data_IF_512317169243
#
_entry.id   IF_512317169243
#
_cell.length_a   1.000
_cell.length_b   1.000
_cell.length_c   1.000
_cell.angle_alpha   90.00
_cell.angle_beta   90.00
_cell.angle_gamma   90.00
#
_symmetry.space_group_name_H-M   'P 1'
#
loop_
_entity.id
_entity.type
_entity.pdbx_description
1 polymer ?
#
# COMPACT_ATOMS: atom_id res chain seq x y z
N UNK A 1 14.58 -12.48 -27.79
CA UNK A 1 14.45 -14.06 -27.39
C UNK A 1 14.22 -13.71 -26.26
N UNK A 2 13.23 -14.33 -25.18
CA UNK A 2 12.88 -14.55 -24.20
C UNK A 2 13.82 -15.30 -23.24
N UNK A 3 14.13 -15.40 -22.02
CA UNK A 3 15.44 -15.81 -21.01
C UNK A 3 14.47 -17.26 -20.86
N UNK A 4 13.34 -17.63 -21.00
CA UNK A 4 12.56 -18.70 -21.08
C UNK A 4 10.81 -18.54 -20.86
N UNK A 5 10.31 -19.83 -20.58
CA UNK A 5 8.75 -20.20 -20.95
C UNK A 5 8.55 -20.68 -19.57
N UNK A 6 7.81 -19.69 -18.99
CA UNK A 6 7.18 -19.79 -17.41
C UNK A 6 5.48 -20.45 -18.37
N UNK A 7 5.71 -21.83 -17.76
CA UNK A 7 4.19 -22.74 -17.52
C UNK A 7 3.23 -22.12 -16.17
N UNK A 8 2.21 -21.36 -16.29
CA UNK A 8 1.29 -20.94 -15.23
C UNK A 8 -0.01 -20.60 -15.89
N UNK A 9 -0.92 -19.97 -15.18
CA UNK A 9 -2.21 -19.76 -15.59
C UNK A 9 -2.42 -18.01 -14.56
N UNK A 10 -3.33 -17.08 -15.41
CA UNK A 10 -3.39 -15.59 -14.61
C UNK A 10 -3.93 -16.17 -13.58
N UNK A 11 -3.16 -14.97 -12.72
CA UNK A 11 -3.63 -15.22 -10.89
C UNK A 11 -2.69 -16.30 -10.46
N UNK A 12 -2.23 -17.20 -10.83
CA UNK A 12 -1.52 -18.20 -9.77
C UNK A 12 -0.67 -17.61 -9.09
N UNK A 13 -1.17 -17.84 -7.42
CA UNK A 13 -0.30 -16.93 -6.38
C UNK A 13 1.30 -17.29 -6.31
N UNK A 14 1.50 -18.94 -6.46
CA UNK A 14 2.80 -19.25 -6.47
C UNK A 14 3.64 -18.55 -8.15
N UNK A 15 3.23 -17.96 -8.73
CA UNK A 15 3.96 -17.12 -10.05
C UNK A 15 3.92 -15.93 -10.16
N UNK A 16 3.17 -14.87 -9.11
CA UNK A 16 3.08 -13.55 -9.09
C UNK A 16 4.53 -13.08 -8.50
N UNK A 17 5.10 -13.54 -7.31
CA UNK A 17 6.55 -12.88 -7.54
C UNK A 17 7.42 -13.47 -8.22
N UNK A 18 7.55 -14.51 -8.91
CA UNK A 18 8.31 -15.08 -10.50
C UNK A 18 8.09 -13.83 -11.12
N UNK A 19 6.88 -13.40 -11.63
CA UNK A 19 6.56 -12.19 -12.91
C UNK A 19 7.51 -11.07 -12.24
N UNK A 20 6.69 -11.01 -11.14
CA UNK A 20 7.55 -9.50 -10.86
C UNK A 20 8.84 -8.86 -11.15
N UNK A 21 9.61 -10.51 -10.26
CA UNK A 21 11.07 -10.14 -10.35
C UNK A 21 11.77 -10.12 -11.82
N UNK A 22 10.91 -10.98 -12.47
CA UNK A 22 11.34 -11.58 -13.72
C UNK A 22 11.28 -9.77 -14.68
N UNK A 23 10.02 -9.05 -14.31
CA UNK A 23 9.98 -7.43 -14.98
C UNK A 23 11.28 -7.14 -14.02
N UNK A 24 11.64 -7.15 -12.85
CA UNK A 24 12.46 -5.98 -12.21
C UNK A 24 13.58 -6.03 -12.75
N UNK A 25 14.29 -7.44 -12.81
CA UNK A 25 15.13 -7.99 -13.77
C UNK A 25 15.79 -7.50 -14.90
N UNK A 26 14.85 -6.84 -15.52
CA UNK A 26 14.50 -7.35 -16.82
C UNK A 26 15.03 -8.47 -17.70
N UNK A 27 14.74 -9.79 -17.54
CA UNK A 27 14.15 -11.38 -17.90
C UNK A 27 13.23 -11.34 -18.27
N UNK A 28 13.12 -11.31 -19.85
CA UNK A 28 11.79 -11.44 -20.55
C UNK A 28 11.33 -13.01 -20.71
N UNK A 29 9.81 -13.49 -19.81
CA UNK A 29 9.77 -14.51 -19.90
C UNK A 29 8.38 -14.47 -20.92
N UNK A 30 8.36 -15.77 -21.56
CA UNK A 30 7.16 -15.93 -22.17
C UNK A 30 6.39 -16.96 -21.13
N UNK A 31 5.13 -16.43 -21.39
CA UNK A 31 3.58 -17.27 -20.65
C UNK A 31 2.97 -18.39 -21.07
N UNK A 32 3.46 -19.59 -20.65
CA UNK A 32 2.58 -20.61 -21.58
C UNK A 32 1.46 -20.46 -20.58
N UNK A 33 -0.27 -20.61 -20.92
CA UNK A 33 -0.64 -21.34 -20.02
C UNK A 33 -0.80 -22.70 -20.39
N UNK A 34 -1.13 -22.52 -18.93
CA UNK A 34 -1.35 -23.80 -18.74
C UNK A 34 -1.99 -24.29 -17.35
N UNK A 35 -3.05 -24.62 -17.13
CA UNK A 35 -4.21 -25.18 -15.98
C UNK A 35 -4.28 -26.50 -15.69
N UNK A 36 -3.59 -27.36 -14.60
CA UNK A 36 -3.87 -28.55 -14.48
C UNK A 36 -5.08 -28.90 -14.04
N UNK A 37 -5.81 -28.24 -13.22
CA UNK A 37 -7.49 -28.83 -13.07
C UNK A 37 -7.88 -28.97 -14.34
N UNK A 38 -7.79 -28.52 -15.38
CA UNK A 38 -8.63 -29.18 -17.10
C UNK A 38 -7.70 -30.23 -17.43
N UNK A 39 -6.50 -30.97 -17.23
CA UNK A 39 -5.62 -31.73 -17.49
C UNK A 39 -4.52 -30.80 -18.32
N UNK A 40 -3.22 -32.01 -18.36
CA UNK A 40 -1.92 -31.54 -19.05
C UNK A 40 -1.35 -32.33 -20.34
N UNK A 41 -0.64 -32.09 -21.59
CA UNK A 41 -0.16 -32.96 -22.00
C UNK A 41 0.47 -33.91 -21.72
N UNK A 42 0.80 -35.12 -22.46
CA UNK A 42 1.82 -35.54 -22.37
C UNK A 42 3.35 -35.19 -22.60
N UNK A 43 3.70 -34.14 -23.19
CA UNK A 43 4.79 -33.30 -23.82
C UNK A 43 4.97 -32.42 -22.00
N UNK A 44 3.85 -31.95 -21.52
CA UNK A 44 4.27 -31.04 -20.54
C UNK A 44 4.00 -31.97 -18.90
N UNK A 45 3.90 -33.28 -19.32
CA UNK A 45 4.47 -34.13 -17.79
C UNK A 45 6.04 -34.90 -18.26
N UNK A 46 6.82 -34.62 -19.52
CA UNK A 46 7.78 -34.32 -19.06
C UNK A 46 9.00 -33.88 -18.77
N UNK A 47 8.35 -32.24 -19.00
CA UNK A 47 8.88 -31.54 -18.28
C UNK A 47 9.19 -31.32 -16.64
N UNK A 48 7.51 -31.82 -15.48
CA UNK A 48 6.92 -31.88 -14.70
C UNK A 48 6.33 -33.05 -14.32
N UNK A 49 6.88 -34.36 -14.11
CA UNK A 49 6.02 -35.45 -13.94
C UNK A 49 4.61 -35.46 -13.12
N UNK A 50 4.52 -34.31 -12.37
CA UNK A 50 3.60 -34.03 -11.03
C UNK A 50 2.23 -33.40 -11.72
N UNK A 51 2.61 -33.21 -13.51
CA UNK A 51 1.39 -31.78 -14.21
C UNK A 51 1.45 -30.68 -13.30
N UNK A 52 2.40 -30.14 -12.39
CA UNK A 52 1.89 -28.98 -11.61
C UNK A 52 1.99 -27.57 -12.07
N UNK A 53 1.87 -26.53 -11.78
CA UNK A 53 2.43 -25.70 -12.02
C UNK A 53 2.47 -24.38 -10.96
N UNK A 54 4.02 -24.09 -11.16
CA UNK A 54 4.82 -23.47 -12.20
C UNK A 54 5.88 -24.23 -12.68
N UNK A 55 6.16 -24.31 -13.85
CA UNK A 55 7.62 -24.92 -14.01
C UNK A 55 8.01 -23.70 -15.27
N UNK A 56 9.76 -23.59 -15.52
CA UNK A 56 10.13 -22.93 -15.86
C UNK A 56 11.00 -23.69 -17.14
N UNK A 57 11.06 -23.28 -18.13
CA UNK A 57 11.99 -23.98 -18.94
C UNK A 57 12.88 -22.50 -19.87
N UNK A 58 14.40 -23.09 -19.47
CA UNK A 58 15.35 -21.72 -20.17
C UNK A 58 15.06 -22.16 -21.66
N UNK A 59 15.85 -21.14 -22.66
CA UNK A 59 16.10 -21.01 -23.62
C UNK A 59 17.05 -22.13 -23.89
N UNK A 60 18.19 -22.42 -22.99
CA UNK A 60 18.99 -23.25 -22.82
C UNK A 60 18.85 -25.03 -22.49
N UNK A 61 17.17 -25.24 -22.41
CA UNK A 61 16.88 -26.28 -22.40
C UNK A 61 16.43 -26.33 -20.82
N UNK A 62 17.40 -25.89 -19.63
CA UNK A 62 17.19 -25.41 -18.23
C UNK A 62 15.68 -26.15 -17.65
N UNK A 63 15.43 -27.02 -17.45
CA UNK A 63 14.27 -27.41 -16.97
C UNK A 63 13.54 -27.01 -14.98
N UNK A 64 13.00 -26.33 -14.89
CA UNK A 64 13.07 -26.14 -13.07
C UNK A 64 11.41 -26.37 -12.46
N UNK A 65 11.32 -26.81 -11.51
CA UNK A 65 9.78 -26.80 -10.79
C UNK A 65 9.96 -26.51 -9.60
N UNK A 66 9.17 -26.21 -9.01
CA UNK A 66 8.63 -25.60 -7.47
C UNK A 66 9.03 -24.58 -7.70
N UNK A 67 8.20 -23.57 -7.00
CA UNK A 67 7.64 -22.09 -7.01
C UNK A 67 9.20 -21.23 -6.58
N UNK A 68 9.47 -21.70 -5.14
CA UNK A 68 10.18 -21.38 -4.57
C UNK A 68 11.77 -21.44 -5.49
N UNK A 69 12.09 -22.51 -5.92
CA UNK A 69 13.38 -22.53 -6.90
C UNK A 69 13.24 -21.62 -8.17
N UNK A 70 12.13 -21.55 -8.48
CA UNK A 70 12.37 -20.71 -9.60
C UNK A 70 11.95 -19.17 -9.49
N UNK A 71 11.27 -18.81 -8.20
CA UNK A 71 11.82 -17.65 -7.88
C UNK A 71 13.05 -17.17 -7.48
N UNK A 72 13.51 -17.57 -7.17
CA UNK A 72 15.38 -17.56 -6.47
C UNK A 72 15.87 -17.62 -7.67
N UNK A 73 15.79 -18.52 -8.66
CA UNK A 73 16.67 -18.90 -9.76
C UNK A 73 16.37 -17.74 -10.56
N UNK A 74 15.37 -16.73 -10.88
CA UNK A 74 15.01 -15.18 -11.72
C UNK A 74 15.40 -14.46 -10.96
N UNK A 75 15.18 -14.70 -9.46
CA UNK A 75 15.73 -13.47 -9.01
C UNK A 75 17.32 -13.37 -8.78
N UNK A 76 17.65 -13.82 -8.65
CA UNK A 76 19.66 -14.00 -9.09
C UNK A 76 20.37 -14.05 -10.29
N UNK A 77 19.47 -13.87 -11.38
CA UNK A 77 19.90 -13.64 -12.71
C UNK A 77 20.99 -12.08 -12.58
N UNK A 78 20.35 -11.25 -11.72
CA UNK A 78 21.02 -10.15 -11.11
C UNK A 78 21.69 -9.49 -9.76
N UNK A 79 22.84 -10.42 -10.27
CA UNK A 79 24.36 -10.54 -8.83
C UNK A 79 24.08 -9.57 -8.30
N UNK A 80 23.26 -8.24 -8.67
CA UNK A 80 23.66 -6.86 -7.79
C UNK A 80 22.31 -6.61 -7.05
N UNK A 81 21.09 -8.01 -7.48
CA UNK A 81 19.47 -7.78 -6.58
C UNK A 81 19.75 -7.73 -5.28
N UNK A 82 19.13 -6.94 -4.28
CA UNK A 82 18.69 -6.49 -2.88
C UNK A 82 17.75 -7.47 -2.38
N UNK A 83 17.11 -8.12 -3.31
CA UNK A 83 15.34 -9.14 -2.90
C UNK A 83 16.12 -10.63 -2.34
N UNK A 84 17.61 -10.85 -2.22
CA UNK A 84 17.97 -11.97 -1.19
C UNK A 84 18.69 -11.92 0.01
N UNK A 85 18.80 -10.55 0.42
CA UNK A 85 19.18 -10.23 1.38
C UNK A 85 20.60 -10.11 1.49
N UNK A 86 21.35 -9.51 2.00
CA UNK A 86 22.36 -9.24 2.24
C UNK A 86 23.93 -10.35 3.01
N UNK A 87 23.23 -10.87 4.01
CA UNK A 87 23.69 -12.00 4.97
C UNK A 87 23.39 -13.60 4.56
N UNK A 88 24.04 -14.52 5.11
CA UNK A 88 23.41 -15.66 5.32
C UNK A 88 22.10 -16.03 6.06
N UNK A 89 21.90 -15.09 6.83
CA UNK A 89 21.35 -14.69 7.72
C UNK A 89 19.50 -14.27 7.46
N UNK A 90 19.62 -13.92 6.19
CA UNK A 90 18.61 -12.70 5.38
C UNK A 90 18.37 -13.89 4.43
N UNK A 91 19.47 -14.51 3.98
CA UNK A 91 19.01 -15.28 2.91
C UNK A 91 17.71 -16.52 3.56
N UNK A 92 18.54 -17.27 4.94
CA UNK A 92 17.67 -18.35 5.69
C UNK A 92 16.12 -17.73 5.63
N UNK A 93 15.90 -16.58 6.38
CA UNK A 93 14.99 -16.19 6.51
C UNK A 93 14.00 -15.77 5.48
N UNK A 94 14.31 -15.13 4.55
CA UNK A 94 13.97 -15.23 3.16
C UNK A 94 13.23 -16.70 2.50
N UNK A 95 13.98 -17.49 2.44
CA UNK A 95 13.49 -19.01 2.60
C UNK A 95 12.42 -19.47 3.64
N UNK A 96 12.60 -19.35 4.62
CA UNK A 96 11.77 -19.66 5.53
C UNK A 96 10.49 -19.03 5.26
N UNK A 97 10.25 -18.13 5.55
CA UNK A 97 8.96 -17.65 5.04
C UNK A 97 8.32 -17.87 3.76
N UNK A 98 9.00 -17.86 2.69
CA UNK A 98 8.54 -18.16 1.29
C UNK A 98 8.09 -19.72 1.20
N UNK A 99 8.71 -20.61 2.21
CA UNK A 99 8.46 -21.89 2.36
C UNK A 99 7.35 -22.11 3.45
N UNK A 100 7.00 -21.10 4.76
CA UNK A 100 5.70 -20.84 5.34
C UNK A 100 4.83 -20.18 4.56
N UNK A 101 4.42 -19.32 4.06
CA UNK A 101 3.89 -18.94 3.17
C UNK A 101 3.49 -20.13 2.07
N UNK A 102 4.24 -20.87 1.44
CA UNK A 102 3.93 -21.62 0.38
C UNK A 102 3.07 -23.31 1.17
N UNK A 103 3.78 -23.36 2.44
CA UNK A 103 3.07 -24.29 3.16
C UNK A 103 2.26 -24.16 3.97
N UNK A 104 1.83 -23.60 5.65
CA UNK A 104 1.17 -23.46 6.10
C UNK A 104 0.17 -22.34 5.82
N UNK A 105 0.32 -21.30 4.60
CA UNK A 105 -0.70 -20.43 4.50
C UNK A 105 -1.42 -20.76 3.26
N UNK A 106 -0.43 -20.92 2.71
CA UNK A 106 -0.85 -20.89 0.91
C UNK A 106 -1.85 -22.61 1.13
N UNK A 107 -1.96 -24.15 1.47
CA UNK A 107 -2.22 -25.15 1.73
C UNK A 107 -3.72 -24.75 2.39
N UNK A 108 -3.42 -24.78 3.38
CA UNK A 108 -4.38 -24.09 4.21
C UNK A 108 -5.80 -23.17 4.14
N UNK A 109 -5.35 -21.97 3.13
CA UNK A 109 -6.27 -21.17 2.75
C UNK A 109 -6.98 -21.59 1.24
N UNK A 110 -6.20 -22.59 0.84
CA UNK A 110 -6.79 -23.30 -0.13
C UNK A 110 -7.65 -24.56 -0.07
N UNK A 111 -7.53 -25.13 1.12
CA UNK A 111 -8.56 -26.37 1.72
C UNK A 111 -9.45 -24.65 2.43
N UNK A 112 -9.79 -23.85 2.43
CA UNK A 112 -10.63 -23.26 3.04
C UNK A 112 -11.22 -22.38 1.58
N UNK A 113 -10.77 -21.68 0.96
CA UNK A 113 -11.38 -20.79 0.09
C UNK A 113 -11.90 -22.06 -1.08
N UNK A 114 -11.39 -22.61 -1.75
CA UNK A 114 -11.60 -23.27 -3.06
C UNK A 114 -12.97 -24.25 -3.00
N UNK A 115 -13.67 -25.23 -1.60
CA UNK A 115 -14.53 -25.30 -1.77
C UNK A 115 -15.90 -23.95 -1.32
N UNK A 116 -15.78 -23.08 -1.14
CA UNK A 116 -16.60 -21.64 -1.09
C UNK A 116 -16.55 -21.38 -2.55
N UNK A 117 -15.95 -21.36 -3.73
CA UNK A 117 -15.71 -20.96 -4.55
C UNK A 117 -15.97 -22.54 -5.57
N UNK A 118 -16.61 -23.64 -5.22
CA UNK A 118 -17.10 -24.60 -6.37
C UNK A 118 -15.46 -25.21 -6.90
N UNK A 119 -14.70 -25.07 -6.46
CA UNK A 119 -12.95 -25.96 -7.59
C UNK A 119 -12.40 -26.98 -6.58
N UNK A 120 -13.27 -27.11 -5.55
CA UNK A 120 -13.21 -28.60 -4.61
C UNK A 120 -14.71 -28.94 -4.11
N UNK A 121 -14.60 -30.09 -3.93
CA UNK A 121 -16.57 -30.37 -3.06
C UNK A 121 -16.13 -29.98 -1.93
N UNK A 122 -17.52 -29.27 -1.82
CA UNK A 122 -17.39 -28.87 -0.53
C UNK A 122 -17.57 -29.79 1.10
N UNK A 123 -16.86 -29.80 2.20
CA UNK A 123 -17.04 -30.27 3.49
C UNK A 123 -17.00 -29.66 4.28
N UNK A 124 -17.60 -29.50 5.51
CA UNK A 124 -18.13 -28.41 6.71
C UNK A 124 -16.66 -28.80 7.15
N UNK A 125 -16.89 -29.73 7.82
CA UNK A 125 -15.60 -30.14 8.76
C UNK A 125 -14.34 -29.65 8.01
N UNK A 126 -13.68 -30.18 6.75
CA UNK A 126 -12.59 -29.49 5.97
C UNK A 126 -12.14 -28.26 6.05
N UNK A 127 -13.61 -27.58 5.44
CA UNK A 127 -13.07 -25.86 5.44
C UNK A 127 -13.27 -25.01 6.89
N UNK A 128 -13.72 -25.85 8.00
CA UNK A 128 -13.60 -25.30 9.46
C UNK A 128 -12.68 -25.53 9.69
N UNK A 129 -11.72 -26.60 9.40
CA UNK A 129 -10.52 -26.74 9.93
C UNK A 129 -9.10 -26.24 9.27
N UNK A 130 -9.72 -26.51 7.88
CA UNK A 130 -8.78 -25.18 7.01
C UNK A 130 -8.77 -24.02 7.54
N UNK A 131 -10.06 -23.03 7.50
CA UNK A 131 -10.25 -21.82 8.07
C UNK A 131 -8.76 -21.49 9.32
N UNK A 132 -9.47 -22.37 10.66
CA UNK A 132 -8.64 -22.50 11.68
C UNK A 132 -7.01 -22.49 11.69
N UNK A 133 -6.66 -23.49 10.35
CA UNK A 133 -5.16 -23.92 10.44
C UNK A 133 -4.83 -22.62 9.67
N UNK A 134 -5.70 -21.76 8.54
CA UNK A 134 -4.88 -20.91 8.24
C UNK A 134 -5.17 -19.24 8.78
N UNK A 135 -5.80 -19.21 9.40
CA UNK A 135 -5.94 -18.00 10.76
C UNK A 135 -4.71 -18.18 11.85
N UNK A 136 -4.52 -19.74 12.50
CA UNK A 136 -3.39 -19.84 12.98
C UNK A 136 -2.28 -19.61 12.22
N UNK A 137 -2.16 -19.89 10.95
CA UNK A 137 -0.63 -19.70 10.54
C UNK A 137 -0.36 -18.35 10.38
N UNK A 138 -1.60 -17.13 9.68
CA UNK A 138 -1.27 -15.94 9.41
C UNK A 138 -1.74 -14.95 10.72
N UNK A 139 -1.86 -15.44 11.68
CA UNK A 139 -1.17 -14.80 13.39
C UNK A 139 0.17 -14.82 13.66
N UNK A 140 0.87 -15.70 13.25
CA UNK A 140 2.10 -16.22 13.25
C UNK A 140 2.70 -14.60 12.25
N UNK A 141 2.05 -14.54 10.99
CA UNK A 141 2.28 -13.52 10.63
C UNK A 141 2.39 -12.19 10.82
N UNK A 142 0.71 -11.69 11.88
CA UNK A 142 0.69 -10.89 12.32
C UNK A 142 1.40 -10.26 12.97
N UNK A 143 1.97 -11.56 13.93
CA UNK A 143 2.52 -11.20 15.32
C UNK A 143 4.03 -10.74 14.82
N UNK A 144 4.57 -11.06 13.78
CA UNK A 144 5.73 -10.73 13.37
C UNK A 144 5.96 -9.74 12.95
N UNK A 145 5.13 -9.41 11.73
CA UNK A 145 4.76 -7.92 11.31
C UNK A 145 4.57 -6.62 12.45
N UNK A 146 4.03 -7.15 13.25
CA UNK A 146 3.58 -6.13 14.39
C UNK A 146 5.39 -5.80 14.84
N UNK A 147 5.89 -6.27 15.12
CA UNK A 147 7.32 -5.77 15.25
C UNK A 147 8.50 -5.40 14.12
N UNK A 148 7.75 -5.48 13.18
CA UNK A 148 8.90 -5.74 11.75
C UNK A 148 7.94 -5.06 10.49
N UNK A 149 9.02 -4.30 9.67
CA UNK A 149 8.87 -3.88 8.61
C UNK A 149 8.59 -4.98 7.78
N UNK A 150 9.24 -5.45 7.50
CA UNK A 150 8.99 -6.50 6.27
C UNK A 150 9.45 -7.78 7.05
N UNK A 151 8.91 -9.02 6.21
CA UNK A 151 9.10 -10.65 6.52
C UNK A 151 10.74 -10.49 6.74
N UNK A 152 11.94 -10.16 6.00
CA UNK A 152 13.14 -10.60 6.08
C UNK A 152 14.25 -9.46 6.21
N UNK A 153 14.83 -8.40 7.30
CA UNK A 153 15.54 -7.57 7.35
C UNK A 153 14.76 -6.59 7.21
N UNK A 154 15.47 -5.50 6.85
CA UNK A 154 14.72 -4.18 6.67
C UNK A 154 14.65 -2.83 5.17
N UNK A 155 14.37 -4.06 4.51
CA UNK A 155 13.78 -3.70 3.02
C UNK A 155 12.90 -4.70 2.54
N UNK A 156 12.47 -4.73 1.15
CA UNK A 156 11.41 -5.30 0.74
C UNK A 156 12.19 -6.67 0.06
N UNK A 157 11.84 -7.79 0.11
CA UNK A 157 13.01 -8.63 -0.13
C UNK A 157 11.99 -10.17 -0.84
N UNK A 158 11.96 -10.47 -1.34
CA UNK A 158 11.66 -11.98 -2.19
C UNK A 158 10.91 -12.54 -1.47
N UNK A 159 10.79 -12.66 0.11
CA UNK A 159 10.00 -13.06 0.76
C UNK A 159 8.40 -12.11 1.10
N UNK A 160 8.80 -11.04 0.99
CA UNK A 160 7.80 -10.24 0.69
C UNK A 160 6.57 -10.30 -0.65
N UNK A 161 7.56 -10.45 -1.77
CA UNK A 161 6.81 -10.53 -2.94
C UNK A 161 6.24 -11.67 -3.06
N UNK A 162 6.59 -13.27 -2.76
CA UNK A 162 6.10 -14.43 -2.73
C UNK A 162 4.94 -14.12 -1.60
N UNK A 163 5.08 -13.88 -0.59
CA UNK A 163 3.86 -13.64 0.44
C UNK A 163 2.76 -13.30 0.30
N UNK A 164 2.93 -11.67 -0.59
CA UNK A 164 2.28 -11.30 -1.17
C UNK A 164 0.77 -11.37 -2.20
N UNK A 165 2.00 -12.29 -3.02
CA UNK A 165 1.03 -13.05 -4.00
C UNK A 165 0.68 -14.42 -3.66
N UNK A 166 0.97 -15.22 -2.36
CA UNK A 166 0.15 -16.33 -2.06
C UNK A 166 -1.04 -15.27 -0.98
N UNK A 167 -0.65 -14.82 -0.25
CA UNK A 167 -1.78 -14.04 0.48
C UNK A 167 -2.83 -13.16 0.29
N UNK A 168 -2.80 -12.95 -0.94
CA UNK A 168 -3.70 -12.23 -2.08
C UNK A 168 -5.10 -13.03 -1.96
N UNK A 169 -5.03 -14.14 -2.52
CA UNK A 169 -6.07 -15.22 -2.16
C UNK A 169 -7.15 -14.94 -0.50
N UNK A 170 -6.13 -14.89 -0.14
CA UNK A 170 -7.28 -14.69 1.41
C UNK A 170 -7.94 -13.62 1.48
N UNK A 171 -7.61 -12.21 0.79
CA UNK A 171 -8.07 -10.81 0.53
C UNK A 171 -9.31 -11.16 -0.13
N UNK A 172 -9.12 -11.81 -1.46
CA UNK A 172 -9.56 -12.06 -2.29
C UNK A 172 -11.09 -12.75 -1.78
N UNK A 173 -10.84 -13.59 -1.17
CA UNK A 173 -12.35 -14.58 -0.80
C UNK A 173 -12.72 -14.57 0.29
N UNK A 174 -11.65 -14.45 1.67
CA UNK A 174 -12.07 -15.09 3.20
C UNK A 174 -11.44 -13.66 4.15
N UNK A 175 -10.90 -13.24 3.60
CA UNK A 175 -10.31 -12.15 4.43
C UNK A 175 -11.21 -10.71 3.99
N UNK A 176 -12.43 -10.78 4.80
CA UNK A 176 -13.36 -9.57 4.40
C UNK A 176 -13.16 -8.27 5.52
N UNK A 177 -13.67 -7.16 5.81
CA UNK A 177 -13.80 -5.80 6.49
C UNK A 177 -13.79 -6.36 7.77
N UNK A 178 -14.24 -6.97 8.66
CA UNK A 178 -14.05 -7.26 10.19
C UNK A 178 -12.56 -8.04 10.24
N UNK A 179 -12.13 -9.12 9.59
CA UNK A 179 -11.03 -9.93 9.50
C UNK A 179 -9.51 -8.97 9.56
N UNK A 180 -9.53 -8.15 8.54
CA UNK A 180 -8.79 -6.93 7.88
C UNK A 180 -8.54 -6.08 9.51
N UNK A 181 -9.67 -5.52 9.58
CA UNK A 181 -9.66 -4.79 11.03
C UNK A 181 -8.84 -5.31 12.62
N UNK A 182 -8.90 -6.80 12.54
CA UNK A 182 -8.42 -7.49 13.63
C UNK A 182 -7.18 -7.90 13.67
N UNK A 183 -6.60 -7.60 12.15
CA UNK A 183 -5.42 -8.53 11.80
C UNK A 183 -4.86 -6.97 10.55
N UNK A 184 -4.58 -6.04 11.60
CA UNK A 184 -4.30 -4.97 10.52
C UNK A 184 -2.71 -4.75 10.25
N UNK A 185 -1.90 -5.50 11.01
CA UNK A 185 -0.31 -5.34 11.06
C UNK A 185 -0.34 -6.76 9.08
N UNK A 186 -0.87 -7.86 9.18
CA UNK A 186 -1.06 -8.18 7.88
C UNK A 186 -1.85 -7.37 6.91
N UNK A 187 -2.54 -6.92 6.61
CA UNK A 187 -3.55 -6.35 6.21
C UNK A 187 -2.66 -4.72 5.35
N UNK A 188 -1.45 -3.82 6.34
CA UNK A 188 -0.99 -3.25 6.48
C UNK A 188 0.46 -3.47 6.56
N UNK A 189 1.65 -3.73 5.73
CA UNK A 189 2.90 -3.60 6.36
C UNK A 189 3.78 -3.01 5.12
N UNK A 190 4.61 -2.02 5.98
CA UNK A 190 3.85 -0.86 6.88
C UNK A 190 4.50 0.36 6.89
N UNK A 191 5.36 0.77 7.88
CA UNK A 191 5.90 0.80 9.45
C UNK A 191 4.49 1.44 10.31
N UNK A 192 4.47 0.11 11.15
CA UNK A 192 3.88 0.06 12.48
C UNK A 192 4.52 1.32 13.81
N UNK A 193 3.25 0.90 14.24
CA UNK A 193 3.32 1.23 16.26
C UNK A 193 2.57 0.73 17.19
N UNK A 194 2.98 0.56 17.98
CA UNK A 194 2.35 -0.35 19.28
C UNK A 194 0.63 -0.83 19.63
N UNK A 195 0.59 -2.03 20.10
CA UNK A 195 -1.15 -2.31 20.52
C UNK A 195 -1.53 -2.43 21.77
N UNK A 196 -2.68 -2.42 22.28
CA UNK A 196 -2.92 -2.81 23.19
C UNK A 196 -4.49 -2.36 23.89
N UNK A 197 -5.30 -2.92 24.78
CA UNK A 197 -6.31 -3.71 24.20
C UNK A 197 -7.52 -3.38 24.50
N UNK A 198 -8.61 -4.70 23.89
CA UNK A 198 -10.49 -4.01 23.66
C UNK A 198 -11.33 -4.20 24.92
N UNK A 199 -12.11 -3.80 24.59
CA UNK A 199 -13.34 -4.21 25.75
C UNK A 199 -15.12 -4.21 24.21
N UNK A 200 -16.15 -4.98 24.57
CA UNK A 200 -16.80 -5.67 23.74
C UNK A 200 -18.12 -5.04 23.13
N UNK A 201 -18.74 -5.34 22.45
CA UNK A 201 -20.00 -4.68 21.83
C UNK A 201 -21.00 -4.64 21.79
N UNK A 202 -21.78 -3.33 21.19
CA UNK A 202 -23.64 -4.02 21.08
C UNK A 202 -24.18 -3.16 20.07
N UNK A 203 -24.69 -4.39 19.51
CA UNK A 203 -26.08 -3.92 18.59
C UNK A 203 -26.09 -3.11 17.27
N UNK A 204 -26.14 -3.11 16.27
CA UNK A 204 -27.14 -3.24 15.11
C UNK A 204 -28.36 -2.16 14.74
N UNK A 205 -28.14 -1.61 13.91
CA UNK A 205 -29.73 -1.98 12.96
C UNK A 205 -28.94 -1.78 11.49
N UNK A 206 -29.38 -3.00 10.27
CA UNK A 206 -29.70 -2.21 8.99
C UNK A 206 -31.12 -2.83 8.93
N UNK A 207 -31.60 -2.90 8.00
CA UNK A 207 -31.19 -2.88 6.64
C UNK A 207 -32.14 -1.84 5.71
N UNK A 208 -32.17 -1.53 4.29
CA UNK A 208 -31.94 -2.59 2.97
C UNK A 208 -31.85 -1.57 1.95
N UNK A 209 -30.57 -1.83 0.83
CA UNK A 209 -30.44 -2.60 -0.16
C UNK A 209 -31.49 -2.22 -1.30
N UNK A 210 -30.78 -1.39 -2.60
CA UNK A 210 -31.16 -1.76 -3.76
C UNK A 210 -29.68 -1.80 -4.54
N UNK A 211 -29.83 -3.07 -5.22
CA UNK A 211 -28.87 -3.41 -6.62
C UNK A 211 -28.76 -2.81 -7.30
N UNK A 212 -27.89 -2.40 -8.30
CA UNK A 212 -27.75 -2.46 -9.81
C UNK A 212 -26.38 -3.36 -9.89
N UNK A 213 -26.54 -4.17 -11.12
CA UNK A 213 -25.49 -5.25 -11.58
C UNK A 213 -24.89 -4.63 -12.63
N UNK A 214 -23.84 -5.23 -12.65
CA UNK A 214 -22.38 -5.37 -13.17
C UNK A 214 -22.79 -5.42 -14.80
N UNK A 215 -22.75 -4.67 -15.69
CA UNK A 215 -21.86 -4.51 -16.88
C UNK A 215 -20.78 -4.52 -16.99
N UNK A 216 -20.62 -5.29 -18.12
CA UNK A 216 -19.22 -5.68 -18.47
C UNK A 216 -18.78 -4.79 -19.90
N UNK A 217 -17.81 -3.53 -19.45
CA UNK A 217 -17.29 -2.65 -20.95
C UNK A 217 -16.08 -3.30 -21.06
N UNK A 218 -15.70 -3.63 -22.03
CA UNK A 218 -14.57 -3.96 -23.15
C UNK A 218 -13.45 -2.82 -22.79
N UNK A 219 -12.22 -3.80 -22.38
CA UNK A 219 -11.30 -2.51 -22.84
C UNK A 219 -10.32 -2.15 -24.08
N UNK A 220 -11.15 -0.96 -24.04
CA UNK A 220 -10.78 -0.02 -24.84
C UNK A 220 -9.44 0.66 -24.58
N UNK A 221 -8.48 0.66 -26.03
CA UNK A 221 -7.00 1.07 -25.26
C UNK A 221 -7.24 2.31 -25.20
N UNK A 222 -6.43 2.61 -23.72
CA UNK A 222 -6.23 3.54 -22.71
C UNK A 222 -6.04 5.14 -23.73
N UNK A 223 -6.96 5.56 -23.73
CA UNK A 223 -7.13 7.23 -24.01
C UNK A 223 -5.77 8.19 -23.79
N UNK A 224 -5.07 8.85 -24.16
CA UNK A 224 -4.36 9.83 -23.51
C UNK A 224 -4.63 10.45 -22.25
N UNK A 225 -4.16 10.23 -21.29
CA UNK A 225 -4.03 10.60 -19.84
C UNK A 225 -3.87 12.06 -19.87
N UNK A 226 -5.68 12.70 -19.28
CA UNK A 226 -5.59 14.14 -19.33
C UNK A 226 -4.26 14.58 -18.71
N UNK A 227 -3.97 15.80 -19.14
CA UNK A 227 -2.57 16.30 -18.62
C UNK A 227 -3.41 17.15 -17.30
N UNK A 228 -2.87 17.25 -16.12
CA UNK A 228 -3.04 17.84 -15.06
C UNK A 228 -3.27 19.24 -14.98
N UNK A 229 -4.87 19.79 -14.59
CA UNK A 229 -4.60 21.14 -14.37
C UNK A 229 -3.60 22.54 -14.46
N UNK A 230 -2.98 21.88 -13.35
CA UNK A 230 -1.96 23.16 -12.97
C UNK A 230 -0.45 22.78 -14.03
N UNK A 231 -0.39 21.56 -15.01
CA UNK A 231 0.98 22.09 -16.06
C UNK A 231 0.47 23.30 -16.90
N UNK A 232 -0.53 23.74 -17.07
CA UNK A 232 -0.88 24.62 -18.13
C UNK A 232 -0.64 26.00 -17.38
N UNK A 233 0.18 26.19 -16.19
CA UNK A 233 0.64 27.42 -15.53
C UNK A 233 2.05 27.58 -15.82
N UNK A 234 2.42 28.62 -15.87
CA UNK A 234 4.32 28.77 -16.18
C UNK A 234 5.19 27.97 -15.46
N UNK A 235 6.29 27.84 -15.64
CA UNK A 235 7.05 26.95 -14.85
C UNK A 235 7.36 27.88 -14.18
N UNK A 236 7.63 27.60 -12.36
CA UNK A 236 7.55 28.55 -11.71
C UNK A 236 9.24 28.63 -11.62
N UNK A 237 9.79 30.26 -10.74
CA UNK A 237 10.87 30.43 -10.78
C UNK A 237 11.78 29.45 -9.61
N UNK A 238 11.04 28.92 -8.74
CA UNK A 238 11.86 27.79 -8.10
C UNK A 238 10.82 26.55 -8.08
N UNK A 239 11.01 25.54 -8.66
CA UNK A 239 9.68 24.15 -8.60
C UNK A 239 9.86 24.02 -7.02
N UNK A 240 8.86 23.43 -6.76
CA UNK A 240 8.42 22.95 -5.74
C UNK A 240 9.25 21.56 -5.04
N UNK A 241 9.76 20.98 -6.20
CA UNK A 241 10.59 19.95 -5.81
C UNK A 241 11.98 20.25 -4.82
N UNK A 242 12.34 21.66 -5.19
CA UNK A 242 13.84 21.88 -4.52
C UNK A 242 13.11 22.37 -3.13
N UNK A 243 11.69 23.00 -2.60
CA UNK A 243 11.57 23.21 -1.27
C UNK A 243 11.08 21.47 -0.61
N UNK A 244 10.82 20.62 -1.53
CA UNK A 244 10.48 19.18 -0.63
C UNK A 244 12.12 18.55 -0.02
N UNK A 245 13.40 18.90 -1.35
CA UNK A 245 14.82 18.77 -0.79
C UNK A 245 14.98 19.19 0.13
N UNK A 246 14.97 20.87 0.52
CA UNK A 246 15.53 21.26 1.46
C UNK A 246 14.44 20.85 2.80
N UNK A 247 12.94 20.47 2.98
CA UNK A 247 12.31 20.15 4.12
C UNK A 247 12.92 19.04 4.72
N UNK A 248 13.22 18.24 3.53
CA UNK A 248 13.86 16.36 3.84
C UNK A 248 15.07 16.51 4.35
N UNK A 249 16.05 17.66 3.95
CA UNK A 249 18.00 17.64 3.88
C UNK A 249 18.35 18.30 4.99
N UNK A 250 17.43 19.40 5.59
CA UNK A 250 18.05 20.18 6.22
C UNK A 250 17.08 20.11 7.39
N UNK A 251 17.81 20.51 9.03
CA UNK A 251 16.70 20.80 9.91
C UNK A 251 15.60 21.86 9.87
N UNK A 252 14.77 21.44 10.19
CA UNK A 252 13.30 22.13 10.06
C UNK A 252 13.29 23.93 10.20
N UNK A 253 14.01 24.05 11.59
CA UNK A 253 14.14 25.81 11.13
C UNK A 253 14.83 26.00 10.47
N UNK A 254 16.21 25.80 9.66
CA UNK A 254 16.74 26.42 8.00
C UNK A 254 15.97 25.95 7.38
N UNK A 255 14.81 24.68 7.16
CA UNK A 255 14.64 24.91 6.24
C UNK A 255 13.63 26.10 6.15
N UNK A 256 12.45 26.04 6.71
CA UNK A 256 11.67 26.92 6.82
C UNK A 256 12.30 28.38 6.75
N UNK A 257 13.09 29.13 7.20
CA UNK A 257 13.68 30.15 6.60
C UNK A 257 14.15 30.13 5.11
N UNK A 258 14.85 28.95 4.84
CA UNK A 258 15.16 28.75 3.23
C UNK A 258 13.53 28.57 2.43
N UNK A 259 12.52 28.20 2.74
CA UNK A 259 11.23 28.84 2.22
C UNK A 259 10.94 30.03 2.14
N UNK A 260 10.54 31.36 3.38
CA UNK A 260 10.38 32.04 3.28
C UNK A 260 11.13 33.18 2.79
N UNK A 261 12.56 32.83 2.53
CA UNK A 261 13.65 33.43 1.49
C UNK A 261 13.01 33.21 0.03
N UNK A 262 12.60 32.13 -0.45
CA UNK A 262 12.57 31.50 -1.84
C UNK A 262 10.52 31.46 -1.92
N UNK A 263 9.95 32.08 -1.37
CA UNK A 263 8.47 31.74 -1.22
C UNK A 263 7.79 33.38 -2.67
N UNK A 264 7.76 32.65 -3.75
CA UNK A 264 6.81 34.02 -4.52
C UNK A 264 5.41 33.75 -4.57
N UNK A 265 4.35 34.52 -3.69
CA UNK A 265 3.14 34.16 -3.63
C UNK A 265 2.43 34.84 -4.85
N UNK A 266 3.09 35.27 -5.92
CA UNK A 266 1.92 35.21 -7.37
C UNK A 266 2.35 33.65 -7.84
N UNK A 267 3.25 32.71 -7.51
CA UNK A 267 3.76 31.39 -8.53
C UNK A 267 2.76 30.58 -7.23
N UNK A 268 2.33 30.77 -6.19
CA UNK A 268 2.56 29.75 -5.57
C UNK A 268 1.39 30.41 -4.09
N UNK A 269 0.01 29.39 -3.53
CA UNK A 269 -0.52 29.97 -2.38
C UNK A 269 -0.19 29.27 -1.50
N UNK A 270 -0.49 29.80 -0.28
CA UNK A 270 -0.70 29.37 1.34
C UNK A 270 -1.78 28.31 1.57
N UNK A 271 -2.06 27.56 2.18
CA UNK A 271 -3.80 27.03 1.75
C UNK A 271 -4.07 26.32 3.85
N UNK A 272 -4.92 26.61 4.33
CA UNK A 272 -5.30 25.88 5.77
C UNK A 272 -6.06 24.36 5.33
N UNK A 273 -5.78 23.59 6.09
CA UNK A 273 -6.99 22.73 5.79
C UNK A 273 -7.31 22.20 7.28
N UNK A 274 -8.53 22.37 7.21
CA UNK A 274 -9.61 21.73 8.03
C UNK A 274 -10.76 20.33 8.47
N UNK A 275 -11.15 19.67 8.56
CA UNK A 275 -11.39 18.41 8.09
C UNK A 275 -12.66 18.68 8.89
N UNK A 276 -13.81 18.01 8.05
CA UNK A 276 -15.33 18.72 8.80
C UNK A 276 -16.10 18.22 9.44
N UNK A 277 -15.77 16.92 9.33
CA UNK A 277 -16.26 15.89 10.18
C UNK A 277 -15.26 15.13 11.71
N UNK A 278 -14.65 16.07 12.26
CA UNK A 278 -14.01 15.96 13.37
C UNK A 278 -14.68 15.01 14.71
N UNK A 279 -16.25 15.30 14.26
CA UNK A 279 -16.99 14.48 15.61
C UNK A 279 -17.01 12.69 15.17
N UNK A 280 -16.78 12.60 13.79
CA UNK A 280 -16.54 10.80 13.24
C UNK A 280 -14.73 10.63 13.99
N UNK A 281 -14.37 11.14 13.91
CA UNK A 281 -12.65 11.07 14.50
C UNK A 281 -12.56 10.27 15.92
N UNK A 282 -12.06 8.89 16.24
CA UNK A 282 -12.22 8.17 17.05
C UNK A 282 -11.10 7.79 17.47
N UNK A 283 -10.36 7.58 17.36
CA UNK A 283 -8.61 6.59 17.24
C UNK A 283 -8.00 7.71 16.87
N UNK A 284 -6.61 8.20 17.48
CA UNK A 284 -5.80 9.23 16.53
C UNK A 284 -5.03 8.67 15.71
N UNK A 285 -4.79 7.12 15.80
CA UNK A 285 -4.12 6.50 14.52
C UNK A 285 -5.03 6.65 13.45
N UNK A 286 -6.35 5.87 13.74
CA UNK A 286 -7.17 6.19 12.46
C UNK A 286 -7.66 7.55 11.91
N UNK A 287 -7.48 8.57 12.73
CA UNK A 287 -7.62 9.64 12.02
C UNK A 287 -6.50 10.35 11.61
N UNK A 288 -4.96 9.60 12.17
CA UNK A 288 -3.86 9.44 11.42
C UNK A 288 -3.75 8.79 9.85
N UNK A 289 -4.65 7.77 9.87
CA UNK A 289 -4.72 7.44 8.61
C UNK A 289 -5.36 7.61 7.56
N UNK A 290 -6.66 8.29 8.17
CA UNK A 290 -7.27 9.22 7.41
C UNK A 290 -6.95 10.27 6.59
N UNK A 291 -5.54 11.10 7.09
CA UNK A 291 -4.49 11.57 6.71
C UNK A 291 -3.68 11.22 5.35
N UNK A 292 -3.05 10.21 5.61
CA UNK A 292 -2.54 9.35 4.72
C UNK A 292 -3.22 8.67 3.55
N UNK A 293 -4.52 8.07 3.61
CA UNK A 293 -5.63 7.44 2.58
C UNK A 293 -5.85 8.92 1.92
N UNK A 294 -6.05 9.97 2.06
CA UNK A 294 -6.15 11.60 1.26
C UNK A 294 -4.95 11.62 0.80
N UNK A 295 -3.83 11.59 1.26
CA UNK A 295 -2.43 11.80 0.66
C UNK A 295 -2.19 10.95 -0.41
N UNK A 296 -2.78 9.20 -0.01
CA UNK A 296 -2.42 8.72 -1.47
C UNK A 296 -3.14 8.86 -2.36
N UNK A 297 -4.41 9.31 -2.20
CA UNK A 297 -4.95 9.67 -3.02
C UNK A 297 -4.88 11.14 -3.90
N UNK A 298 -3.81 12.18 -3.50
CA UNK A 298 -3.44 13.64 -3.88
C UNK A 298 -2.82 13.46 -4.61
N UNK A 299 -1.60 11.78 -5.17
CA UNK A 299 -0.72 11.65 -5.54
C UNK A 299 -0.23 11.57 -7.28
N UNK A 300 -1.91 12.10 -7.71
CA UNK A 300 -1.90 12.81 -8.84
C UNK A 300 -1.65 14.38 -9.24
N UNK A 301 -1.29 15.02 -7.87
CA UNK A 301 -1.12 16.58 -7.43
C UNK A 301 0.37 16.27 -7.31
N UNK A 302 0.92 15.22 -6.83
CA UNK A 302 2.22 15.49 -6.35
C UNK A 302 3.25 16.65 -7.02
N UNK A 303 3.39 16.96 -8.45
CA UNK A 303 4.76 17.92 -8.74
C UNK A 303 3.91 19.31 -8.32
N UNK A 304 2.87 19.51 -7.51
CA UNK A 304 2.45 20.72 -7.76
C UNK A 304 1.96 21.43 -6.43
N UNK A 305 2.09 20.32 -5.54
CA UNK A 305 1.33 20.20 -3.91
C UNK A 305 2.83 20.19 -3.37
N UNK A 306 2.73 20.32 -1.66
CA UNK A 306 3.31 20.40 -0.14
C UNK A 306 2.75 20.53 0.71
N UNK A 307 2.43 19.89 1.54
CA UNK A 307 1.74 20.11 2.83
C UNK A 307 1.52 19.16 4.26
N UNK A 308 1.56 19.77 5.21
CA UNK A 308 1.81 18.43 6.66
C UNK A 308 0.08 18.73 7.24
N UNK A 309 -0.53 17.24 7.65
CA UNK A 309 -2.08 17.58 8.25
C UNK A 309 -1.29 16.96 9.43
N UNK A 310 -1.90 16.96 10.66
CA UNK A 310 -1.84 16.56 12.14
C UNK A 310 -3.08 16.03 12.24
N UNK A 311 -3.07 15.22 13.22
CA UNK A 311 -4.22 14.95 14.18
C UNK A 311 -3.87 15.80 15.64
N UNK A 312 -4.69 16.49 16.11
CA UNK A 312 -4.61 17.30 17.40
C UNK A 312 -5.56 17.03 17.90
N UNK A 313 -5.30 15.94 19.81
CA UNK A 313 -6.29 15.70 20.61
C UNK A 313 -6.02 14.13 21.01
N UNK A 314 -7.00 13.82 21.81
CA UNK A 314 -6.94 12.12 21.97
C UNK A 314 -7.79 11.75 21.47
N UNK A 315 -7.94 10.20 22.11
CA UNK A 315 -9.28 9.51 21.54
C UNK A 315 -10.20 10.05 21.82
N UNK A 316 -11.91 9.88 20.73
CA UNK A 316 -12.70 10.54 20.51
C UNK A 316 -13.28 11.77 20.72
N UNK A 317 -11.81 12.43 20.91
CA UNK A 317 -11.92 14.07 20.89
C UNK A 317 -10.81 14.78 19.86
N UNK A 318 -10.66 14.42 19.26
CA UNK A 318 -9.80 15.05 18.14
C UNK A 318 -10.08 15.87 16.44
N UNK A 319 -9.34 16.79 16.77
CA UNK A 319 -9.30 17.18 14.72
C UNK A 319 -8.25 17.24 13.69
N UNK A 320 -8.59 17.33 12.73
CA UNK A 320 -7.25 17.16 11.66
C UNK A 320 -7.36 18.63 11.27
N UNK A 321 -6.31 19.11 11.06
CA UNK A 321 -5.47 20.93 10.88
C UNK A 321 -4.41 20.63 9.93
N UNK A 322 -4.29 21.32 8.98
CA UNK A 322 -2.87 20.80 7.87
C UNK A 322 -2.82 22.25 7.43
N UNK A 323 -1.45 22.67 7.13
CA UNK A 323 -0.73 23.58 6.16
C UNK A 323 -0.27 23.27 4.66
N UNK A 324 -0.68 23.49 3.73
CA UNK A 324 -0.15 23.70 2.30
C UNK A 324 0.00 24.33 1.82
N UNK A 325 0.99 24.20 0.50
CA UNK A 325 1.80 25.08 -0.76
C UNK A 325 1.19 24.31 -1.63
N UNK A 326 0.63 25.34 -2.33
CA UNK A 326 -0.01 24.49 -3.80
C UNK A 326 0.73 25.57 -5.01
N UNK A 327 0.88 24.51 -6.05
CA UNK A 327 1.30 25.78 -7.48
C UNK A 327 -0.22 26.13 -7.79
N UNK A 328 -0.24 27.90 -7.76
CA UNK A 328 -1.19 28.53 -8.21
C UNK A 328 -1.85 28.85 -7.63
N UNK A 329 -3.12 29.62 -7.60
CA UNK A 329 -4.12 30.86 -7.03
C UNK A 329 -4.97 29.96 -6.29
N UNK A 330 -5.03 28.60 -6.29
CA UNK A 330 -7.00 28.59 -6.38
C UNK A 330 -6.36 26.52 -5.70
N UNK A 331 -7.09 26.43 -4.76
CA UNK A 331 -7.20 25.21 -4.23
C UNK A 331 -7.91 24.11 -4.79
N UNK A 332 -8.27 24.01 -5.41
CA UNK A 332 -9.68 22.72 -6.29
C UNK A 332 -8.56 22.01 -7.15
N UNK A 333 -7.87 23.21 -8.16
CA UNK A 333 -7.06 22.04 -9.08
C UNK A 333 -6.10 21.32 -8.25
N UNK A 334 -5.53 21.02 -7.19
CA UNK A 334 -4.33 20.76 -6.72
C UNK A 334 -5.02 19.52 -5.75
N UNK A 335 -6.38 19.36 -5.13
CA UNK A 335 -6.98 18.65 -4.53
C UNK A 335 -8.53 17.98 -4.79
N UNK A 336 -8.49 18.20 -5.62
CA UNK A 336 -9.56 17.37 -6.28
C UNK A 336 -9.53 16.29 -7.29
N UNK A 337 -8.10 15.75 -7.22
CA UNK A 337 -7.56 14.48 -7.68
C UNK A 337 -7.65 13.63 -6.98
N UNK A 338 -8.06 13.96 -5.03
CA UNK A 338 -8.52 13.14 -4.55
C UNK A 338 -9.93 12.49 -4.35
N UNK A 339 -11.04 12.06 -4.56
CA UNK A 339 -12.57 12.17 -4.42
C UNK A 339 -12.91 12.61 -3.42
N UNK A 340 -12.17 11.98 -2.15
CA UNK A 340 -13.03 12.62 -0.61
C UNK A 340 -12.21 13.84 -0.49
N UNK A 341 -11.91 15.12 -1.19
CA UNK A 341 -11.50 16.58 -0.68
C UNK A 341 -12.56 17.25 -0.31
N UNK A 342 -13.60 17.14 -0.78
CA UNK A 342 -14.86 17.29 -0.02
C UNK A 342 -15.35 17.85 1.61
N UNK A 343 -14.77 16.06 2.01
CA UNK A 343 -14.36 15.98 3.27
C UNK A 343 -13.83 17.37 4.05
N UNK A 344 -12.63 18.10 3.72
CA UNK A 344 -12.28 18.80 4.12
C UNK A 344 -12.47 20.52 3.66
N UNK A 345 -12.59 21.63 4.19
CA UNK A 345 -12.62 22.97 4.00
C UNK A 345 -11.04 23.72 3.78
N UNK A 346 -10.57 24.39 2.58
CA UNK A 346 -9.51 25.16 2.58
C UNK A 346 -9.98 26.54 2.66
N UNK A 347 -9.14 27.00 3.38
CA UNK A 347 -8.83 28.33 3.68
C UNK A 347 -7.70 28.97 3.14
N UNK A 348 -7.86 30.18 2.29
CA UNK A 348 -5.87 30.74 1.45
C UNK A 348 -5.23 31.61 3.06
N UNK A 349 -4.26 31.45 2.68
CA UNK A 349 -3.62 32.03 3.63
C UNK A 349 -2.84 32.81 3.27
N UNK A 350 -2.63 34.34 3.92
CA UNK A 350 -1.74 35.38 3.60
C UNK A 350 -0.41 35.51 4.29
N UNK A 351 0.39 34.84 3.55
CA UNK A 351 1.53 35.06 3.95
C UNK A 351 2.83 36.93 4.12
N UNK A 352 1.66 37.77 4.00
CA UNK A 352 1.84 38.99 4.66
C UNK A 352 1.74 38.96 5.84
N UNK A 353 0.68 38.30 6.82
CA UNK A 353 0.01 38.25 7.78
C UNK A 353 1.22 37.28 9.03
N UNK A 354 1.72 37.55 9.70
CA UNK A 354 2.27 37.11 10.99
C UNK A 354 1.76 35.97 11.23
N UNK A 355 0.50 36.40 11.91
CA UNK A 355 -0.26 35.05 12.67
C UNK A 355 -0.74 33.72 11.54
N UNK A 356 -0.63 33.90 10.20
CA UNK A 356 -0.59 32.86 9.01
C UNK A 356 0.65 32.40 8.35
N UNK A 357 1.80 33.11 8.86
CA UNK A 357 3.21 32.50 8.96
C UNK A 357 2.87 31.41 10.10
N UNK A 358 2.95 31.97 11.32
CA UNK A 358 3.49 31.66 12.45
C UNK A 358 2.59 29.82 11.99
N UNK A 359 1.58 29.93 11.86
CA UNK A 359 0.60 28.69 11.17
C UNK A 359 1.09 27.83 10.40
N UNK A 360 1.05 28.36 9.86
CA UNK A 360 2.12 27.34 8.71
C UNK A 360 3.56 26.71 9.14
N UNK A 361 4.40 27.20 10.18
CA UNK A 361 5.33 27.42 10.69
C UNK A 361 5.35 26.06 11.47
N UNK A 362 4.13 26.14 12.98
CA UNK A 362 3.71 25.24 13.61
C UNK A 362 3.30 23.65 12.87
N UNK A 363 2.54 23.44 11.60
CA UNK A 363 1.69 22.55 11.25
C UNK A 363 3.38 21.92 10.44
N UNK A 364 4.33 22.95 10.18
CA UNK A 364 5.47 21.96 9.41
C UNK A 364 6.95 21.89 10.49
N UNK A 365 6.47 22.44 11.47
CA UNK A 365 7.66 21.74 12.94
C UNK A 365 6.88 20.67 13.75
N UNK A 366 5.33 20.78 13.98
CA UNK A 366 4.78 19.92 14.49
C UNK A 366 4.90 19.73 16.31
N UNK A 367 5.47 20.96 16.47
CA UNK A 367 6.01 20.97 17.53
C UNK A 367 4.74 21.55 18.88
N UNK A 368 4.03 22.38 18.34
CA UNK A 368 3.15 23.22 19.32
C UNK A 368 1.31 22.57 19.18
N UNK A 369 0.99 22.86 20.48
CA UNK A 369 -0.72 22.27 20.25
C UNK A 369 -1.55 23.60 19.71
N UNK A 370 -2.71 23.04 19.08
CA UNK A 370 -3.59 24.53 18.67
C UNK A 370 -4.67 24.41 19.75
N UNK A 371 -5.24 26.06 19.33
CA UNK A 371 -6.76 25.98 20.00
C UNK A 371 -7.98 25.96 18.80
N UNK A 372 -8.94 24.94 19.25
CA UNK A 372 -10.10 25.14 18.33
C UNK A 372 -11.16 25.47 19.11
N UNK A 373 -12.39 26.94 18.77
CA UNK A 373 -13.54 26.81 19.71
C UNK A 373 -12.96 27.08 21.59
N UNK A 374 -11.92 27.90 21.76
CA UNK A 374 -11.43 28.05 22.79
C UNK A 374 -11.27 27.01 23.92
N UNK A 375 -10.97 25.86 23.39
CA UNK A 375 -10.18 24.31 23.82
C UNK A 375 -9.22 24.33 22.89
N UNK A 376 -7.95 23.49 23.92
CA UNK A 376 -6.40 23.14 23.49
C UNK A 376 -6.56 21.59 23.25
N UNK A 377 -5.84 21.54 21.90
CA UNK A 377 -5.76 20.33 21.74
C UNK A 377 -4.14 19.74 21.48
N UNK A 378 -3.68 18.97 22.40
CA UNK A 378 -2.49 18.63 21.90
C UNK A 378 -2.05 18.02 20.82
N UNK A 379 -0.87 18.36 20.15
CA UNK A 379 -0.40 17.70 18.95
C UNK A 379 -0.20 15.76 19.31
N UNK A 380 -0.98 14.95 18.28
CA UNK A 380 -0.63 13.69 18.67
C UNK A 380 0.19 13.00 17.66
N UNK A 381 -0.43 13.29 16.44
CA UNK A 381 0.32 12.44 14.92
C UNK A 381 0.06 13.26 13.51
N UNK A 382 0.95 13.32 12.99
CA UNK A 382 1.19 13.84 11.42
C UNK A 382 1.26 13.09 10.68
N UNK A 383 0.83 13.61 9.13
CA UNK A 383 1.57 13.14 7.44
C UNK A 383 1.94 14.06 6.81
N UNK A 384 3.30 14.20 6.13
CA UNK A 384 3.85 15.03 5.40
C UNK A 384 3.29 14.78 3.94
N UNK A 385 3.09 15.21 3.10
CA UNK A 385 2.93 14.97 1.78
C UNK A 385 3.86 15.97 0.33
N UNK A 386 5.00 15.13 -0.03
CA UNK A 386 6.15 15.81 -0.69
C UNK A 386 6.16 14.88 -1.71
#
# INVERSE_FOLDING_TARGET
>A
MAFGTLYTYPGNPRSVAIRAVAKANNVDLDIEETVPEKGVSAEYLKLNGLGKVPTFVGADGYTLHEAIAIAIYITSQNEKTTLLGKTKQDYATILKWMSFFNSEVLTTLGGWFRPLVGRDPYNKKNVEDSSKASLKAVDVVEKHLLNNTYLAGERITLADLFAAGVISRGFQYVFGKEWRAANPNVTLHPPKKEAQPKAAPKAAAKPKAKAVEEEEEDEAPAAPKAKHPLEALPKATIPLDEWKRQYSNSDTPDALKWFWENYNAEEYSLWKLDYKYNDELTQVFMTSNLIGGFFARLEGSRKYIFGCASVYGVKDDSVIKGAFVIRGQEALPAFDVAPDYESYEFTKLDASKPEDKEFVNEQWTWEKPITVGGKEYPWADGKVFK
#
